data_IF_606043447406
#
_entry.id   IF_606043447406
#
_cell.length_a   1.000
_cell.length_b   1.000
_cell.length_c   1.000
_cell.angle_alpha   90.00
_cell.angle_beta   90.00
_cell.angle_gamma   90.00
#
_symmetry.space_group_name_H-M   'P 1'
#
loop_
_entity.id
_entity.type
_entity.pdbx_description
1 polymer ?
#
# COMPACT_ATOMS: atom_id res chain seq x y z
N UNK A 1 -36.66 1.37 -9.88
CA UNK A 1 -35.42 0.96 -10.27
C UNK A 1 -34.47 1.50 -9.64
N UNK A 2 -33.69 1.14 -8.15
CA UNK A 2 -32.32 2.06 -8.01
C UNK A 2 -31.64 2.02 -8.40
N UNK A 3 -31.23 3.44 -8.48
CA UNK A 3 -29.88 3.76 -9.23
C UNK A 3 -28.67 3.29 -7.91
N UNK A 4 -27.98 2.06 -8.48
CA UNK A 4 -26.48 2.12 -7.59
C UNK A 4 -25.50 3.07 -8.18
N UNK A 5 -25.44 3.99 -6.65
CA UNK A 5 -24.09 4.60 -7.47
C UNK A 5 -22.88 3.93 -7.37
N UNK A 6 -22.38 3.26 -7.97
CA UNK A 6 -20.83 2.56 -8.26
C UNK A 6 -20.10 3.49 -7.67
N UNK A 7 -19.98 3.91 -6.22
CA UNK A 7 -19.01 5.42 -5.76
C UNK A 7 -17.61 4.53 -5.84
N UNK A 8 -16.72 4.76 -7.20
CA UNK A 8 -15.42 4.56 -7.45
C UNK A 8 -14.88 5.50 -6.41
N UNK A 9 -14.13 4.57 -5.04
CA UNK A 9 -13.54 5.17 -4.11
C UNK A 9 -12.06 5.92 -5.07
N UNK A 10 -11.85 7.02 -4.96
CA UNK A 10 -10.91 7.47 -6.00
C UNK A 10 -9.76 7.37 -4.41
N UNK A 11 -8.69 6.72 -4.65
CA UNK A 11 -7.46 6.50 -3.85
C UNK A 11 -7.07 8.32 -3.29
N UNK A 12 -6.96 8.63 -2.08
CA UNK A 12 -6.51 9.83 -1.63
C UNK A 12 -5.15 9.79 -1.74
N UNK A 13 -4.34 11.33 -1.50
CA UNK A 13 -3.05 11.43 -1.98
C UNK A 13 -2.23 10.82 -0.70
N UNK A 14 -2.64 10.24 0.02
CA UNK A 14 -2.49 9.66 1.40
C UNK A 14 -2.28 7.97 1.37
N UNK A 15 -3.27 7.63 0.53
CA UNK A 15 -3.58 6.19 0.21
C UNK A 15 -2.43 5.97 -1.20
N UNK A 16 -2.57 6.40 -1.62
CA UNK A 16 -1.31 6.31 -2.95
C UNK A 16 -0.28 6.40 -2.17
N UNK A 17 0.25 7.49 -1.21
CA UNK A 17 1.65 6.94 -0.63
C UNK A 17 1.81 5.42 0.06
N UNK A 18 0.63 5.46 0.27
CA UNK A 18 0.46 4.01 1.13
C UNK A 18 0.61 2.74 0.09
N UNK A 19 0.13 2.84 -0.64
CA UNK A 19 0.09 1.84 -2.34
C UNK A 19 1.51 1.88 -2.45
N UNK A 20 2.63 3.03 -2.53
CA UNK A 20 3.65 3.22 -3.53
C UNK A 20 4.41 2.25 -2.25
N UNK A 21 4.39 2.44 -1.08
CA UNK A 21 5.17 1.69 0.31
C UNK A 21 4.89 0.34 0.16
N UNK A 22 3.76 -0.34 -0.08
CA UNK A 22 3.32 -1.17 -0.42
C UNK A 22 4.52 -2.19 -1.58
N UNK A 23 4.00 -1.54 -2.42
CA UNK A 23 4.75 -2.00 -4.18
C UNK A 23 5.93 -2.20 -3.83
N UNK A 24 6.70 -0.96 -3.38
CA UNK A 24 8.05 -0.92 -3.38
C UNK A 24 8.79 -2.24 -2.41
N UNK A 25 8.07 -2.43 -1.27
CA UNK A 25 8.57 -3.63 -0.35
C UNK A 25 8.15 -4.82 -1.27
N UNK A 26 7.10 -5.19 -1.53
CA UNK A 26 6.43 -6.35 -2.40
C UNK A 26 7.97 -6.62 -3.64
N UNK A 27 8.23 -5.47 -4.07
CA UNK A 27 9.12 -5.31 -5.43
C UNK A 27 10.50 -5.56 -4.46
N UNK A 28 10.87 -5.60 -3.35
CA UNK A 28 12.03 -5.47 -3.00
C UNK A 28 11.89 -7.03 -2.21
N UNK A 29 11.00 -7.86 -1.82
CA UNK A 29 10.98 -8.87 -0.91
C UNK A 29 10.31 -9.90 -1.70
N UNK A 30 9.74 -9.80 -2.85
CA UNK A 30 9.37 -10.77 -3.86
C UNK A 30 7.71 -11.44 -3.52
N UNK A 31 7.78 -11.47 -2.16
CA UNK A 31 6.40 -12.26 -1.61
C UNK A 31 6.45 -11.87 0.04
N UNK A 32 5.50 -11.40 0.57
CA UNK A 32 4.90 -11.21 1.94
C UNK A 32 4.05 -12.10 2.56
N UNK A 33 4.08 -12.69 3.29
CA UNK A 33 3.28 -13.67 4.28
C UNK A 33 2.14 -13.38 4.54
N UNK A 34 2.05 -12.08 5.02
CA UNK A 34 0.61 -11.72 5.98
C UNK A 34 0.67 -10.21 5.67
N UNK A 35 -0.71 -9.79 5.38
CA UNK A 35 -0.71 -8.52 5.20
C UNK A 35 -0.59 -7.49 7.16
N UNK A 36 -0.50 -8.00 8.00
CA UNK A 36 -0.09 -7.94 8.83
C UNK A 36 1.13 -7.10 8.98
N UNK A 37 2.12 -7.45 7.91
CA UNK A 37 3.78 -6.81 8.25
C UNK A 37 3.29 -5.16 7.99
N UNK A 38 2.33 -5.33 6.49
CA UNK A 38 2.21 -3.69 6.43
C UNK A 38 1.47 -2.80 7.29
N UNK A 39 0.49 -3.64 7.88
CA UNK A 39 0.24 -2.82 9.63
C UNK A 39 1.27 -2.63 10.35
N UNK A 40 1.92 -3.12 11.06
CA UNK A 40 3.17 -3.49 11.56
C UNK A 40 4.08 -2.18 11.05
N UNK A 41 4.53 -1.94 9.36
CA UNK A 41 5.15 -0.95 9.49
C UNK A 41 4.60 0.19 9.07
N UNK A 42 3.57 0.47 9.10
CA UNK A 42 2.34 1.63 8.67
C UNK A 42 2.83 1.95 10.52
N UNK A 43 1.93 1.17 11.68
CA UNK A 43 2.03 1.84 12.33
C UNK A 43 3.06 2.30 13.58
N UNK A 44 4.33 1.28 13.39
CA UNK A 44 5.22 1.10 14.13
C UNK A 44 6.36 2.31 13.73
N UNK A 45 6.72 1.76 12.46
CA UNK A 45 7.95 2.38 11.59
C UNK A 45 7.86 3.65 11.18
N UNK A 46 6.24 3.85 10.58
CA UNK A 46 6.21 4.82 9.57
C UNK A 46 5.07 5.77 10.18
N UNK A 47 4.70 5.75 11.54
CA UNK A 47 3.48 6.69 11.87
C UNK A 47 2.31 6.77 11.12
N UNK A 48 2.26 5.98 9.99
CA UNK A 48 1.07 6.07 9.53
C UNK A 48 -0.18 5.28 10.23
N UNK A 49 -1.28 5.84 9.92
CA UNK A 49 -2.59 5.27 10.38
C UNK A 49 -3.49 4.84 8.94
N UNK A 50 -3.52 3.88 8.70
CA UNK A 50 -3.95 2.86 7.56
C UNK A 50 -4.87 1.86 7.92
N UNK A 51 -5.53 1.90 7.23
CA UNK A 51 -6.26 0.47 7.55
C UNK A 51 -6.15 -0.54 6.04
N UNK A 52 -4.84 -1.41 6.44
CA UNK A 52 -4.17 -1.98 5.45
C UNK A 52 -5.60 -2.93 4.42
N UNK A 53 -6.51 -3.84 5.50
CA UNK A 53 -7.20 -4.86 4.68
C UNK A 53 -8.07 -3.72 3.54
N UNK A 54 -8.81 -2.94 3.65
CA UNK A 54 -9.24 -2.47 2.44
C UNK A 54 -8.44 -1.90 1.81
N UNK A 55 -7.07 -1.05 2.06
CA UNK A 55 -6.50 -0.49 1.02
C UNK A 55 -5.96 -2.07 0.07
N UNK A 56 -5.38 -2.91 0.52
CA UNK A 56 -5.17 -4.48 0.19
C UNK A 56 -6.56 -4.76 -0.89
N UNK A 57 -7.53 -5.00 -0.84
CA UNK A 57 -8.94 -5.17 -1.49
C UNK A 57 -8.97 -3.99 -2.82
N UNK A 58 -8.27 -3.10 -2.22
CA UNK A 58 -8.59 -1.98 -3.40
C UNK A 58 -7.38 -2.30 -4.59
N UNK A 59 -6.13 -2.38 -4.14
CA UNK A 59 -4.85 -2.45 -4.57
C UNK A 59 -5.28 -4.18 -5.90
N UNK A 60 -5.92 -5.22 -4.78
CA UNK A 60 -6.39 -6.44 -5.71
C UNK A 60 -7.07 -6.34 -6.89
N UNK A 61 -7.97 -5.35 -6.56
CA UNK A 61 -9.56 -5.28 -7.42
C UNK A 61 -8.54 -3.86 -8.66
N UNK A 62 -7.36 -3.44 -9.02
CA UNK A 62 -7.23 -2.87 -10.03
C UNK A 62 -5.81 -3.53 -10.56
N UNK A 63 -5.73 -4.54 -9.41
CA UNK A 63 -4.82 -5.93 -10.82
C UNK A 63 -3.37 -5.16 -10.14
N UNK A 64 -3.20 -4.41 -8.88
CA UNK A 64 -1.18 -4.42 -8.73
C UNK A 64 -0.92 -5.23 -7.76
N UNK A 65 -1.53 -6.02 -7.06
CA UNK A 65 -1.21 -7.42 -6.56
C UNK A 65 -1.96 -8.61 -6.51
N UNK A 66 -1.63 -9.26 -6.24
CA UNK A 66 -2.11 -10.86 -6.05
C UNK A 66 -2.16 -11.10 -4.67
N UNK A 67 -3.22 -12.35 -3.82
CA UNK A 67 -2.87 -12.87 -2.42
C UNK A 67 -3.50 -14.28 -3.07
N UNK A 68 -3.04 -15.34 -1.85
CA UNK A 68 -3.96 -16.61 -1.69
C UNK A 68 -4.97 -16.14 -0.78
N UNK A 69 -6.01 -15.56 -0.14
CA UNK A 69 -6.89 -15.39 0.33
C UNK A 69 -6.59 -14.78 1.79
N UNK A 70 -7.52 -15.02 2.69
CA UNK A 70 -7.50 -14.70 4.15
C UNK A 70 -7.12 -15.77 4.93
N UNK A 71 -6.87 -14.85 6.35
CA UNK A 71 -6.67 -16.03 7.34
C UNK A 71 -8.35 -16.06 7.90
N UNK A 72 -8.95 -17.38 8.49
CA UNK A 72 -9.92 -17.71 7.98
C UNK A 72 -10.25 -16.83 10.10
N UNK A 73 -9.40 -16.58 10.68
CA UNK A 73 -9.07 -16.10 12.29
C UNK A 73 -8.92 -14.43 12.21
N UNK A 74 -8.80 -13.81 11.42
CA UNK A 74 -8.15 -12.54 11.36
C UNK A 74 -8.32 -11.65 10.64
N UNK A 75 -8.86 -12.48 9.32
CA UNK A 75 -9.33 -11.70 8.05
C UNK A 75 -7.79 -11.02 7.51
N UNK A 76 -7.14 -11.06 7.96
CA UNK A 76 -5.93 -10.57 7.16
C UNK A 76 -5.33 -11.71 5.50
N UNK A 77 -4.83 -10.87 4.78
CA UNK A 77 -4.35 -11.53 3.51
C UNK A 77 -3.11 -11.99 3.45
N UNK A 78 -3.08 -13.38 2.85
CA UNK A 78 -1.87 -14.44 2.79
C UNK A 78 -0.90 -14.15 1.67
N UNK A 79 -0.32 -14.54 1.50
CA UNK A 79 1.30 -14.43 0.42
C UNK A 79 0.61 -13.24 -0.48
N UNK A 80 0.96 -12.06 -0.27
CA UNK A 80 1.02 -11.18 -1.43
C UNK A 80 1.82 -10.72 -2.22
N UNK A 81 1.59 -11.14 -3.16
CA UNK A 81 2.79 -10.26 -4.59
C UNK A 81 2.06 -9.48 -5.48
N UNK A 82 3.62 -8.82 -6.11
CA UNK A 82 2.96 -7.17 -6.86
C UNK A 82 2.93 -8.12 -7.82
N UNK A 83 2.09 -7.67 -9.17
CA UNK A 83 1.81 -8.25 -10.21
C UNK A 83 2.13 -7.06 -11.43
N UNK A 84 2.83 -7.69 -12.58
CA UNK A 84 3.71 -6.84 -14.03
C UNK A 84 2.69 -5.62 -13.79
N UNK A 85 1.52 -5.48 -13.91
CA UNK A 85 0.74 -4.32 -13.69
C UNK A 85 1.15 -3.01 -12.40
N UNK A 86 1.13 -3.61 -11.68
CA UNK A 86 1.75 -2.89 -9.93
C UNK A 86 3.16 -2.25 -9.86
N UNK A 87 4.01 -3.54 -11.08
CA UNK A 87 5.44 -2.90 -11.21
C UNK A 87 5.39 -1.76 -12.04
N UNK A 88 4.78 -1.68 -13.34
CA UNK A 88 4.48 -0.55 -13.90
C UNK A 88 4.15 0.82 -13.56
N UNK A 89 3.19 0.63 -12.51
CA UNK A 89 2.32 1.34 -11.90
C UNK A 89 3.53 1.90 -10.67
N UNK A 90 3.71 1.45 -9.99
CA UNK A 90 5.02 2.24 -9.36
C UNK A 90 6.46 2.91 -10.24
N UNK A 91 6.75 2.13 -11.06
CA UNK A 91 7.71 2.98 -12.29
C UNK A 91 7.03 4.04 -12.62
N UNK A 92 6.14 4.57 -12.36
CA UNK A 92 5.68 5.38 -13.43
C UNK A 92 5.28 6.58 -12.34
N UNK A 93 4.88 6.06 -11.05
CA UNK A 93 4.51 7.19 -9.92
C UNK A 93 5.30 7.34 -8.94
N UNK A 94 5.82 6.62 -8.47
CA UNK A 94 7.27 6.44 -7.54
C UNK A 94 8.28 8.19 -7.18
N UNK A 95 8.32 8.40 -8.66
CA UNK A 95 9.05 9.88 -8.68
C UNK A 95 7.91 11.20 -8.71
N UNK A 96 6.61 10.76 -8.60
CA UNK A 96 5.57 12.06 -8.67
C UNK A 96 5.36 12.22 -7.21
N UNK A 97 5.28 10.96 -6.19
CA UNK A 97 4.81 11.02 -4.33
C UNK A 97 5.60 12.03 -3.88
N UNK A 98 4.27 12.80 -2.97
CA UNK A 98 4.63 14.56 -2.50
C UNK A 98 4.20 13.58 -0.55
N UNK A 99 5.54 13.70 -0.26
CA UNK A 99 5.42 13.40 1.72
C UNK A 99 5.32 14.67 2.11
N UNK A 100 4.26 14.55 2.76
CA UNK A 100 3.74 15.83 3.52
C UNK A 100 4.50 16.39 4.79
N UNK A 101 5.30 17.44 4.80
CA UNK A 101 6.42 17.71 6.05
C UNK A 101 6.07 17.96 6.72
N UNK A 102 4.46 18.40 7.15
CA UNK A 102 3.85 18.95 8.30
C UNK A 102 2.71 17.66 8.76
N UNK A 103 2.19 16.44 8.28
CA UNK A 103 2.00 15.50 8.96
C UNK A 103 2.51 14.36 9.89
N UNK A 104 3.81 13.98 9.40
CA UNK A 104 5.14 12.96 9.72
C UNK A 104 5.93 13.79 10.17
N UNK A 105 6.56 13.07 11.40
CA UNK A 105 7.51 13.35 12.52
C UNK A 105 9.26 12.67 10.88
N UNK A 106 10.03 13.84 10.99
CA UNK A 106 10.98 14.47 10.36
C UNK A 106 11.64 12.46 10.15
N UNK A 107 11.67 11.81 11.17
CA UNK A 107 12.07 10.44 10.99
C UNK A 107 11.31 9.15 10.40
N UNK A 108 10.29 9.70 10.49
CA UNK A 108 9.62 8.98 9.68
C UNK A 108 9.20 9.49 7.83
N UNK A 109 9.66 10.53 7.72
CA UNK A 109 9.94 10.73 6.07
C UNK A 109 11.27 10.17 6.17
N UNK A 110 12.23 10.15 6.58
CA UNK A 110 13.88 9.82 6.20
C UNK A 110 13.38 7.88 5.40
N UNK A 111 12.63 7.30 6.66
CA UNK A 111 12.26 6.18 6.49
C UNK A 111 11.08 6.03 5.37
N UNK A 112 10.36 7.15 5.22
CA UNK A 112 9.55 6.53 3.47
C UNK A 112 10.42 7.11 2.59
N UNK A 113 11.39 7.73 2.64
CA UNK A 113 12.40 7.83 1.62
C UNK A 113 13.35 6.63 1.38
N UNK A 114 13.96 6.52 2.13
CA UNK A 114 14.40 4.93 1.91
C UNK A 114 13.70 4.18 2.06
N UNK A 115 12.49 3.54 1.57
CA UNK A 115 11.69 2.58 1.52
C UNK A 115 11.53 2.90 -0.50
N UNK A 116 11.16 4.05 -0.25
CA UNK A 116 10.81 4.48 -1.87
C UNK A 116 12.19 4.37 -2.48
N UNK A 117 13.45 4.61 -2.09
CA UNK A 117 14.12 5.20 -2.57
C UNK A 117 14.61 6.25 -3.52
N UNK A 118 14.08 7.17 -2.93
CA UNK A 118 14.13 8.80 -3.24
C UNK A 118 15.26 9.14 -2.57
N UNK A 119 16.08 10.18 -3.50
CA UNK A 119 17.20 10.90 -3.30
C UNK A 119 17.01 12.28 -2.75
#
# INVERSE_FOLDING_TARGET
MKTIFRNKMKRTPYDELCVLIILSMLKKEGKIVSSYYFHHLFTTLLGIINEVVPLIEIMTKEDLITHQGRYDTSGLYKDLQITDKGLLYLKENISKVVISQEEFHPIHIERIRKILELS
#
